data_IF_324114840271
#
_entry.id   IF_324114840271
#
_cell.length_a   1.000
_cell.length_b   1.000
_cell.length_c   1.000
_cell.angle_alpha   90.00
_cell.angle_beta   90.00
_cell.angle_gamma   90.00
#
_symmetry.space_group_name_H-M   'P 1'
#
loop_
_entity.id
_entity.type
_entity.pdbx_description
1 polymer ?
#
# COMPACT_ATOMS: atom_id res chain seq x y z
N UNK A 1 -49.61 31.25 6.96
CA UNK A 1 -48.71 30.38 8.12
C UNK A 1 -47.67 29.93 6.92
N UNK A 2 -46.26 30.23 7.12
CA UNK A 2 -44.97 29.50 6.39
C UNK A 2 -44.61 28.64 6.92
N UNK A 3 -44.62 27.20 6.25
CA UNK A 3 -43.90 25.92 6.63
C UNK A 3 -42.42 26.29 7.36
N UNK A 4 -42.28 25.23 8.40
CA UNK A 4 -41.26 25.08 8.49
C UNK A 4 -40.05 25.17 7.81
N UNK A 5 -38.48 25.83 7.89
CA UNK A 5 -37.71 25.22 7.03
C UNK A 5 -36.88 23.76 7.66
N UNK A 6 -36.63 23.16 7.16
CA UNK A 6 -36.17 22.04 7.35
C UNK A 6 -34.45 22.44 7.37
N UNK A 7 -34.13 22.02 8.67
CA UNK A 7 -32.51 21.83 8.84
C UNK A 7 -31.74 20.59 8.35
N UNK A 8 -31.18 21.59 7.54
CA UNK A 8 -30.15 20.10 6.52
C UNK A 8 -28.99 19.84 7.75
N UNK A 9 -29.20 18.77 7.88
CA UNK A 9 -28.09 17.55 8.86
C UNK A 9 -27.10 17.79 7.91
N UNK A 10 -25.84 18.69 8.76
CA UNK A 10 -24.55 18.63 8.06
C UNK A 10 -24.22 17.57 8.66
N UNK A 11 -24.31 16.32 7.15
CA UNK A 11 -23.32 15.51 6.59
C UNK A 11 -21.81 15.09 7.12
N UNK A 12 -21.33 15.24 7.85
CA UNK A 12 -19.57 15.80 7.95
C UNK A 12 -18.98 14.16 7.45
N UNK A 13 -18.63 14.30 6.01
CA UNK A 13 -17.56 14.01 5.09
C UNK A 13 -16.59 13.35 5.55
N UNK A 14 -16.83 11.93 5.92
CA UNK A 14 -14.87 11.58 6.53
C UNK A 14 -13.98 12.38 5.86
N UNK A 15 -13.01 13.12 5.72
CA UNK A 15 -11.63 13.63 5.47
C UNK A 15 -11.02 12.64 5.30
N UNK A 16 -10.75 13.08 4.18
CA UNK A 16 -9.26 11.97 3.04
C UNK A 16 -8.02 12.12 3.71
N UNK A 17 -7.65 10.80 3.88
CA UNK A 17 -6.33 11.16 4.41
C UNK A 17 -5.40 11.70 3.49
N UNK A 18 -4.15 12.34 3.90
CA UNK A 18 -3.54 13.27 2.74
C UNK A 18 -3.00 12.64 2.34
N UNK A 19 -2.46 13.06 1.16
CA UNK A 19 -1.53 12.47 -0.06
C UNK A 19 -0.25 11.96 0.59
N UNK A 20 0.14 10.99 0.36
CA UNK A 20 1.75 10.07 1.00
C UNK A 20 2.28 11.19 0.31
N UNK A 21 3.02 11.86 1.06
CA UNK A 21 4.77 12.54 0.89
C UNK A 21 5.22 11.45 1.30
N UNK A 22 6.33 10.89 0.59
CA UNK A 22 7.21 9.49 0.26
C UNK A 22 7.60 8.55 1.60
N UNK A 23 8.06 9.52 2.54
CA UNK A 23 8.18 8.94 3.62
C UNK A 23 7.51 8.09 4.73
N UNK A 24 7.67 6.61 4.57
CA UNK A 24 6.68 6.06 5.80
C UNK A 24 6.85 6.42 6.94
N UNK A 25 6.22 6.21 8.03
CA UNK A 25 5.99 6.54 9.55
C UNK A 25 7.00 5.60 10.18
N UNK A 26 6.69 4.48 9.56
CA UNK A 26 8.32 3.17 10.09
C UNK A 26 8.14 2.71 11.54
N UNK A 27 6.69 2.89 12.34
CA UNK A 27 6.44 2.83 13.70
C UNK A 27 6.32 1.42 13.53
N UNK A 28 7.49 0.71 14.56
CA UNK A 28 7.39 -0.84 14.26
C UNK A 28 7.15 -1.37 15.90
N UNK A 29 6.21 -2.05 16.19
CA UNK A 29 5.79 -2.56 18.13
C UNK A 29 6.33 -4.14 17.87
N UNK A 30 7.43 -3.91 18.48
CA UNK A 30 8.45 -5.44 19.17
C UNK A 30 8.17 -5.72 20.02
N UNK A 31 7.86 -4.64 21.09
CA UNK A 31 8.13 -5.71 22.67
C UNK A 31 6.58 -4.98 23.30
N UNK A 32 6.55 -5.72 24.07
CA UNK A 32 4.66 -6.21 24.67
C UNK A 32 4.45 -7.62 24.13
N UNK A 33 2.90 -7.84 25.17
CA UNK A 33 2.28 -8.84 24.13
C UNK A 33 1.38 -8.48 23.55
N UNK A 34 1.14 -8.82 22.21
CA UNK A 34 0.39 -9.54 21.35
C UNK A 34 -0.93 -8.78 21.36
N UNK A 35 -1.91 -8.66 22.46
CA UNK A 35 -2.98 -7.70 22.66
C UNK A 35 -2.42 -6.42 22.82
N UNK A 36 -1.21 -5.90 23.82
CA UNK A 36 -0.74 -4.41 23.71
C UNK A 36 -0.45 -4.34 22.25
N UNK A 37 -0.09 -4.72 21.46
CA UNK A 37 0.45 -4.21 20.29
C UNK A 37 -0.46 -4.13 19.36
N UNK A 38 -1.65 -4.78 19.26
CA UNK A 38 -2.74 -4.55 18.45
C UNK A 38 -3.69 -3.95 19.09
N UNK A 39 -3.31 -3.46 20.10
CA UNK A 39 -4.56 -1.87 20.62
C UNK A 39 -3.56 -0.98 20.95
N UNK A 40 -2.21 -0.76 20.39
CA UNK A 40 -1.75 0.52 19.80
C UNK A 40 -1.70 0.80 18.40
N UNK A 41 -1.39 -0.14 17.68
CA UNK A 41 -1.96 -0.02 16.04
C UNK A 41 -3.12 0.20 15.72
N UNK A 42 -4.08 -0.11 16.71
CA UNK A 42 -5.59 -0.03 16.65
C UNK A 42 -5.80 1.41 16.94
N UNK A 43 -5.63 2.02 17.74
CA UNK A 43 -5.20 3.10 18.44
C UNK A 43 -4.69 4.53 16.95
N UNK A 44 -3.60 4.14 16.63
CA UNK A 44 -2.76 4.84 15.37
C UNK A 44 -3.63 4.55 14.13
N UNK A 45 -4.14 3.37 13.78
CA UNK A 45 -4.99 3.81 12.55
C UNK A 45 -6.35 4.68 13.19
N UNK A 46 -7.00 4.58 13.79
CA UNK A 46 -8.12 5.55 14.21
C UNK A 46 -7.83 6.62 14.37
N UNK A 47 -6.66 7.00 15.14
CA UNK A 47 -5.77 8.53 14.60
C UNK A 47 -5.40 8.99 13.59
N UNK A 48 -5.44 8.41 12.45
CA UNK A 48 -4.81 8.32 11.38
C UNK A 48 -6.43 8.30 10.56
N UNK A 49 -7.50 8.42 10.93
CA UNK A 49 -8.95 8.47 10.26
C UNK A 49 -9.47 7.26 9.68
N UNK A 50 -8.87 6.42 10.10
CA UNK A 50 -9.53 4.69 9.88
C UNK A 50 -10.45 4.38 9.85
N UNK A 51 -11.80 4.76 9.61
CA UNK A 51 -13.03 3.86 10.22
C UNK A 51 -13.87 2.44 9.47
N UNK A 52 -13.74 1.91 10.66
CA UNK A 52 -13.95 0.26 10.70
C UNK A 52 -15.68 0.12 10.62
N UNK A 53 -16.56 0.91 10.42
CA UNK A 53 -17.74 1.07 10.55
C UNK A 53 -18.42 0.82 8.95
N UNK A 54 -17.48 1.44 7.99
CA UNK A 54 -17.98 0.65 6.56
C UNK A 54 -17.25 -0.26 5.99
N UNK A 55 -17.89 -0.96 5.28
CA UNK A 55 -17.03 -2.07 4.41
C UNK A 55 -17.63 -2.14 3.25
N UNK A 56 -16.13 -3.23 2.72
CA UNK A 56 -16.48 -3.35 1.10
C UNK A 56 -16.61 -5.08 1.26
N UNK A 57 -17.45 -5.81 -0.11
CA UNK A 57 -17.17 -7.02 -0.21
C UNK A 57 -15.77 -7.28 -0.07
N UNK A 58 -15.58 -8.58 0.77
CA UNK A 58 -13.90 -9.24 0.60
C UNK A 58 -13.78 -9.68 -1.22
N UNK A 59 -14.07 -9.77 -1.84
CA UNK A 59 -13.92 -10.18 -3.43
C UNK A 59 -14.33 -8.94 -4.28
N UNK A 60 -13.88 -7.70 -3.82
CA UNK A 60 -13.82 -6.51 -4.61
C UNK A 60 -12.49 -6.26 -5.41
N UNK A 61 -12.87 -5.70 -6.56
CA UNK A 61 -11.43 -5.89 -7.36
C UNK A 61 -10.43 -4.82 -6.37
N UNK A 62 -9.07 -5.36 -6.72
CA UNK A 62 -7.87 -4.49 -5.75
C UNK A 62 -8.26 -2.86 -6.11
N UNK A 63 -8.11 -2.95 -7.54
CA UNK A 63 -7.40 -1.52 -7.98
C UNK A 63 -9.38 -0.54 -7.43
N UNK A 64 -10.45 -0.94 -6.93
CA UNK A 64 -11.30 -0.45 -6.60
C UNK A 64 -11.38 -0.22 -5.01
N UNK A 65 -10.29 -1.14 -4.23
CA UNK A 65 -10.69 -1.57 -3.04
C UNK A 65 -10.24 -0.19 -2.21
N UNK A 66 -10.64 0.17 -1.23
CA UNK A 66 -9.78 1.29 -0.24
C UNK A 66 -9.24 0.58 0.73
N UNK A 67 -9.82 -0.64 0.94
CA UNK A 67 -8.87 -1.35 2.18
C UNK A 67 -8.13 -2.63 1.03
N UNK A 68 -7.64 -3.15 1.77
CA UNK A 68 -6.70 -4.36 1.42
C UNK A 68 -6.34 -5.14 2.57
N UNK A 69 -6.62 -6.63 3.14
CA UNK A 69 -5.74 -7.70 3.78
C UNK A 69 -5.07 -8.52 2.96
N UNK A 70 -3.55 -8.90 2.85
CA UNK A 70 -3.14 -9.28 1.94
C UNK A 70 -2.91 -10.67 2.83
N UNK A 71 -2.16 -12.01 1.85
CA UNK A 71 -1.96 -12.88 1.95
C UNK A 71 -0.36 -13.01 1.86
N UNK A 72 0.66 -13.19 2.79
CA UNK A 72 1.99 -13.61 2.38
C UNK A 72 1.75 -15.16 2.76
N UNK A 73 3.28 -15.91 2.41
CA UNK A 73 3.61 -17.02 2.58
C UNK A 73 3.51 -17.70 3.64
N UNK A 74 3.73 -16.68 4.87
CA UNK A 74 3.68 -16.72 6.20
C UNK A 74 2.28 -16.89 6.91
N UNK A 75 1.23 -17.22 6.00
CA UNK A 75 0.10 -17.93 6.33
C UNK A 75 0.31 -19.58 6.46
N UNK A 76 1.19 -20.04 6.23
CA UNK A 76 1.84 -21.65 5.95
C UNK A 76 0.73 -22.11 4.78
N UNK A 77 -0.77 -22.84 4.97
CA UNK A 77 -1.72 -23.12 4.17
C UNK A 77 -2.77 -22.52 4.28
N UNK A 78 -3.68 -23.52 3.26
CA UNK A 78 -4.65 -22.58 2.16
C UNK A 78 -5.72 -22.41 3.59
N UNK A 79 -5.64 -23.60 5.00
CA UNK A 79 -7.12 -23.80 5.70
C UNK A 79 -6.64 -22.07 6.24
N UNK A 80 -5.28 -21.84 6.64
CA UNK A 80 -5.35 -20.01 7.58
C UNK A 80 -5.89 -18.85 6.37
N UNK A 81 -6.11 -19.32 5.09
CA UNK A 81 -6.73 -17.92 4.51
C UNK A 81 -7.89 -17.97 5.16
N UNK A 82 -8.58 -18.57 6.08
CA UNK A 82 -9.74 -18.29 6.84
C UNK A 82 -9.34 -17.36 7.72
N UNK A 83 -7.99 -16.56 8.42
CA UNK A 83 -7.83 -15.67 9.34
C UNK A 83 -7.95 -14.42 8.63
N UNK A 84 -7.39 -14.39 7.54
CA UNK A 84 -7.32 -13.47 6.37
C UNK A 84 -8.61 -12.66 5.73
N UNK A 85 -9.48 -14.15 5.70
CA UNK A 85 -11.28 -13.75 5.47
C UNK A 85 -12.00 -12.88 6.32
N UNK A 86 -11.42 -13.82 7.77
CA UNK A 86 -12.13 -12.92 9.01
C UNK A 86 -11.95 -11.46 9.37
N UNK A 87 -10.27 -11.77 9.23
CA UNK A 87 -9.54 -10.15 9.31
C UNK A 87 -10.10 -9.04 8.20
N UNK A 88 -10.45 -9.57 7.16
CA UNK A 88 -11.02 -9.13 5.93
C UNK A 88 -12.07 -8.11 6.14
N UNK A 89 -13.52 -9.29 6.46
CA UNK A 89 -15.08 -8.87 6.79
C UNK A 89 -14.69 -7.52 7.99
N UNK A 90 -13.67 -8.00 8.96
CA UNK A 90 -13.67 -7.22 10.72
C UNK A 90 -13.14 -5.83 9.97
N UNK A 91 -12.16 -5.76 9.13
CA UNK A 91 -11.63 -4.34 8.46
C UNK A 91 -12.32 -3.79 7.46
N UNK A 92 -13.36 -4.24 6.87
CA UNK A 92 -13.99 -3.94 5.91
C UNK A 92 -13.45 -3.77 4.40
N UNK A 93 -12.70 -4.70 4.24
CA UNK A 93 -11.33 -5.02 3.08
C UNK A 93 -11.63 -5.65 2.00
N UNK A 94 -11.07 -5.93 0.74
CA UNK A 94 -10.72 -6.96 0.02
C UNK A 94 -9.89 -7.60 0.74
N UNK A 95 -9.97 -8.93 0.01
CA UNK A 95 -8.70 -9.53 0.03
C UNK A 95 -7.49 -9.87 -1.34
N UNK A 96 -6.22 -9.61 -0.95
CA UNK A 96 -5.26 -9.71 -1.81
C UNK A 96 -4.27 -10.60 -1.36
N UNK A 97 -3.33 -10.75 -1.92
CA UNK A 97 -2.14 -11.58 -2.02
C UNK A 97 -0.76 -11.33 -2.59
N UNK A 98 0.49 -12.32 -2.14
CA UNK A 98 1.50 -12.03 -2.60
C UNK A 98 1.52 -12.91 -3.89
N UNK A 99 2.36 -12.84 -4.84
CA UNK A 99 2.81 -13.73 -5.98
C UNK A 99 2.56 -14.95 -5.46
N UNK A 100 3.17 -15.59 -4.94
CA UNK A 100 3.62 -17.04 -4.50
C UNK A 100 2.40 -17.58 -3.69
N UNK A 101 1.77 -16.85 -3.30
CA UNK A 101 0.44 -16.97 -2.83
C UNK A 101 -1.01 -17.54 -3.93
N UNK A 102 -1.21 -16.79 -4.62
CA UNK A 102 -1.62 -16.54 -5.54
C UNK A 102 -1.46 -17.66 -6.91
N UNK A 103 -0.11 -17.22 -7.50
CA UNK A 103 0.22 -17.95 -8.62
C UNK A 103 1.30 -19.50 -8.30
N UNK A 104 1.59 -19.65 -7.49
CA UNK A 104 2.43 -20.99 -6.83
C UNK A 104 1.63 -21.46 -5.82
N UNK A 105 0.74 -21.47 -4.70
CA UNK A 105 0.10 -22.30 -4.10
C UNK A 105 -0.94 -22.02 -4.65
N UNK A 106 -1.81 -21.45 -5.19
CA UNK A 106 -3.11 -21.36 -5.56
C UNK A 106 -4.09 -20.99 -4.80
N UNK A 107 -3.65 -20.80 -3.47
CA UNK A 107 -4.79 -20.19 -2.22
C UNK A 107 -5.79 -19.53 -3.01
N UNK A 108 -5.61 -18.43 -3.67
CA UNK A 108 -6.75 -17.25 -4.56
C UNK A 108 -6.31 -17.29 -5.76
N UNK A 109 -7.29 -16.79 -6.45
CA UNK A 109 -7.10 -16.95 -8.01
C UNK A 109 -5.88 -15.46 -8.07
N UNK A 110 -5.76 -15.23 -9.27
CA UNK A 110 -4.30 -14.39 -9.88
C UNK A 110 -5.14 -12.82 -9.77
N UNK A 111 -5.99 -13.14 -10.08
CA UNK A 111 -6.52 -11.49 -9.89
C UNK A 111 -6.67 -11.05 -8.60
N UNK A 112 -6.05 -11.76 -7.38
CA UNK A 112 -5.81 -11.36 -6.41
C UNK A 112 -4.53 -10.90 -5.56
N UNK A 113 -3.04 -11.39 -6.79
CA UNK A 113 -1.82 -11.08 -6.75
C UNK A 113 -2.02 -9.54 -7.09
N UNK A 114 -1.12 -9.18 -5.81
CA UNK A 114 -0.38 -7.94 -5.65
C UNK A 114 1.20 -7.55 -5.80
N UNK A 115 1.46 -6.30 -6.67
CA UNK A 115 3.18 -6.65 -7.09
C UNK A 115 3.42 -5.78 -8.95
N UNK A 116 4.23 -5.55 -8.99
CA UNK A 116 4.82 -4.99 -9.91
C UNK A 116 4.12 -5.49 -11.30
N UNK A 117 4.10 -6.71 -11.62
CA UNK A 117 3.30 -7.47 -12.46
C UNK A 117 1.97 -8.02 -12.16
N UNK A 118 1.50 -7.51 -11.31
CA UNK A 118 -0.17 -7.91 -10.39
C UNK A 118 -0.65 -6.88 -10.63
N UNK A 119 -1.64 -6.33 -9.82
CA UNK A 119 -2.72 -5.76 -9.33
C UNK A 119 -1.71 -4.50 -8.53
N UNK A 120 -2.26 -3.39 -8.87
CA UNK A 120 -1.60 -2.10 -8.17
C UNK A 120 -3.04 -1.62 -6.82
N UNK A 121 -2.28 -1.65 -5.79
CA UNK A 121 -2.92 -1.11 -4.84
C UNK A 121 -2.81 0.45 -4.69
N UNK A 122 -3.87 1.10 -4.75
CA UNK A 122 -4.11 2.66 -4.43
C UNK A 122 -4.92 3.20 -3.19
N UNK A 123 -5.34 2.38 -2.23
CA UNK A 123 -6.42 2.61 -1.29
C UNK A 123 -5.77 3.07 -0.39
N UNK A 124 -6.79 3.37 0.93
CA UNK A 124 -6.41 3.92 2.22
C UNK A 124 -5.42 2.99 3.13
N UNK A 125 -5.64 1.77 3.04
CA UNK A 125 -5.34 1.28 4.04
C UNK A 125 -5.00 -0.36 3.42
N UNK A 126 -3.27 -0.66 3.69
CA UNK A 126 -2.97 -2.19 2.86
C UNK A 126 -2.19 -2.54 4.17
N UNK A 127 -2.97 -4.16 4.87
CA UNK A 127 -2.75 -4.69 5.59
C UNK A 127 -1.96 -5.59 5.16
N UNK A 128 -0.50 -6.27 5.30
CA UNK A 128 0.58 -7.16 4.67
C UNK A 128 0.24 -8.49 5.86
N UNK A 129 0.03 -9.39 5.71
CA UNK A 129 -0.38 -10.39 6.75
C UNK A 129 0.64 -11.33 6.33
N UNK A 130 2.38 -11.45 6.94
CA UNK A 130 3.33 -12.49 6.41
C UNK A 130 3.79 -12.57 5.29
N UNK A 131 3.95 -11.26 4.40
CA UNK A 131 4.30 -11.14 3.59
C UNK A 131 6.11 -10.53 3.65
N UNK A 132 7.01 -10.96 3.14
CA UNK A 132 8.70 -10.55 3.74
C UNK A 132 8.74 -8.83 2.76
N UNK A 133 8.19 -8.93 2.40
CA UNK A 133 8.41 -7.04 1.50
C UNK A 133 9.36 -7.42 0.03
N UNK A 134 9.60 -8.47 -0.57
CA UNK A 134 10.16 -8.55 -2.47
C UNK A 134 9.94 -7.34 -2.85
N UNK A 135 10.82 -6.56 -3.47
CA UNK A 135 10.34 -5.54 -4.25
C UNK A 135 9.32 -5.38 -5.32
N UNK A 136 9.44 -6.52 -6.24
CA UNK A 136 7.71 -6.41 -6.66
C UNK A 136 6.77 -6.70 -6.20
N UNK A 137 6.49 -6.84 -5.10
CA UNK A 137 5.60 -6.43 -4.56
C UNK A 137 5.35 -5.10 -3.62
N UNK A 138 6.32 -4.38 -3.16
CA UNK A 138 6.67 -3.01 -2.74
C UNK A 138 5.97 -2.10 -3.65
N UNK A 139 6.69 -2.25 -4.90
CA UNK A 139 6.11 -1.58 -6.17
C UNK A 139 4.41 -1.66 -6.33
N UNK A 140 3.63 -2.97 -5.83
CA UNK A 140 2.43 -2.78 -5.97
C UNK A 140 1.67 -2.32 -5.23
N UNK A 141 2.17 -1.52 -4.31
CA UNK A 141 1.87 -1.42 -2.64
C UNK A 141 2.12 0.00 -2.12
N UNK A 142 3.15 0.98 -3.18
CA UNK A 142 4.00 1.59 -2.51
C UNK A 142 3.18 3.35 -2.61
N UNK A 143 1.99 2.87 -3.31
CA UNK A 143 0.78 4.15 -3.62
C UNK A 143 0.05 4.33 -2.68
N UNK A 144 -0.13 2.82 -1.51
CA UNK A 144 -1.12 3.02 -0.38
C UNK A 144 -0.85 4.41 0.60
N UNK A 145 -2.16 4.80 1.31
CA UNK A 145 -2.08 6.03 1.96
C UNK A 145 -1.01 5.21 3.03
N UNK A 146 -1.89 4.35 3.85
CA UNK A 146 -1.03 3.20 5.08
C UNK A 146 -0.80 2.06 5.14
N UNK A 147 0.29 1.93 5.20
CA UNK A 147 0.89 0.44 5.01
C UNK A 147 0.72 0.07 6.69
N UNK A 148 0.47 -1.00 7.14
CA UNK A 148 0.57 -2.76 7.92
C UNK A 148 1.17 -3.74 7.42
N UNK A 149 2.47 -3.23 8.62
CA UNK A 149 3.13 -4.97 8.16
C UNK A 149 2.94 -5.82 9.40
N UNK A 150 2.31 -7.15 9.34
CA UNK A 150 2.72 -8.26 10.62
C UNK A 150 3.35 -8.81 9.93
N UNK A 151 4.90 -9.55 10.77
CA UNK A 151 5.92 -10.35 9.85
C UNK A 151 7.03 -10.93 11.59
N UNK A 152 6.84 -12.19 11.71
CA UNK A 152 7.76 -13.16 12.57
C UNK A 152 9.19 -12.64 12.45
N UNK A 153 9.37 -12.54 11.37
CA UNK A 153 10.77 -12.20 10.82
C UNK A 153 11.17 -10.82 11.18
N UNK A 154 11.73 -10.19 12.27
CA UNK A 154 11.87 -8.77 12.67
C UNK A 154 12.73 -8.22 11.28
N UNK A 155 13.27 -8.93 10.60
CA UNK A 155 14.12 -8.10 9.63
C UNK A 155 13.41 -8.83 8.14
N UNK A 156 12.74 -8.56 8.01
CA UNK A 156 11.55 -8.31 7.00
C UNK A 156 11.67 -7.17 6.60
N UNK A 157 12.15 -7.17 5.22
CA UNK A 157 12.13 -6.32 4.43
C UNK A 157 10.72 -4.75 4.16
N UNK A 158 9.71 -5.97 4.51
CA UNK A 158 8.29 -4.97 4.58
C UNK A 158 8.55 -3.90 5.82
N UNK A 159 9.38 -4.07 6.40
CA UNK A 159 8.81 -3.45 8.26
C UNK A 159 10.13 -1.80 7.92
N UNK A 160 10.73 -1.76 6.44
CA UNK A 160 11.40 -0.38 6.06
C UNK A 160 10.43 0.08 5.00
N UNK A 161 9.34 -0.53 4.91
CA UNK A 161 8.56 0.00 4.10
C UNK A 161 7.08 -0.01 4.42
N UNK A 162 6.45 0.08 5.57
CA UNK A 162 5.09 0.08 6.22
C UNK A 162 5.08 1.66 6.87
N UNK A 163 4.29 1.89 7.49
CA UNK A 163 3.49 3.07 8.17
C UNK A 163 3.91 2.43 9.86
N UNK A 164 3.24 1.10 10.17
CA UNK A 164 2.88 0.56 10.95
C UNK A 164 3.23 -0.88 10.96
N UNK A 165 4.28 -1.32 11.53
CA UNK A 165 4.69 -2.97 11.80
C UNK A 165 4.69 -3.48 13.29
N UNK A 166 3.78 -4.81 13.19
CA UNK A 166 4.25 -5.89 14.42
C UNK A 166 4.94 -7.10 14.10
N UNK A 167 6.17 -7.06 14.80
CA UNK A 167 6.70 -8.11 15.07
C UNK A 167 6.24 -9.12 15.18
N UNK A 168 5.49 -10.37 14.89
CA UNK A 168 4.94 -11.32 15.66
C UNK A 168 4.18 -12.46 14.93
N UNK A 169 3.52 -13.45 15.61
CA UNK A 169 3.40 -14.69 14.57
C UNK A 169 1.82 -14.52 14.15
N UNK A 170 1.33 -14.37 12.65
CA UNK A 170 0.34 -14.47 12.26
C UNK A 170 -0.86 -14.87 12.97
N UNK A 171 -0.72 -16.36 13.20
CA UNK A 171 -1.29 -17.11 13.94
C UNK A 171 -2.44 -16.91 15.29
N UNK A 172 -1.15 -15.72 16.16
CA UNK A 172 -1.35 -15.08 17.47
C UNK A 172 -2.56 -13.68 17.09
N UNK A 173 -1.67 -12.99 16.21
CA UNK A 173 -2.29 -11.77 15.61
C UNK A 173 -3.38 -11.11 15.32
N UNK A 174 -3.34 -11.80 14.34
CA UNK A 174 -4.39 -11.53 13.19
C UNK A 174 -5.94 -12.08 13.87
N UNK A 175 -6.35 -13.07 15.07
CA UNK A 175 -7.47 -12.99 15.97
C UNK A 175 -7.76 -11.87 16.38
N UNK A 176 -6.47 -11.57 17.04
CA UNK A 176 -6.81 -10.31 17.74
C UNK A 176 -6.95 -9.11 17.27
N UNK A 177 -6.45 -8.85 16.22
CA UNK A 177 -6.72 -7.58 15.53
C UNK A 177 -7.91 -7.82 14.72
N UNK A 178 -8.27 -8.95 14.60
CA UNK A 178 -10.27 -9.15 13.82
C UNK A 178 -10.75 -8.79 14.53
N UNK A 179 -10.57 -9.42 16.17
CA UNK A 179 -11.87 -8.63 17.26
C UNK A 179 -11.70 -7.18 17.74
N UNK A 180 -10.29 -6.60 17.44
CA UNK A 180 -9.88 -5.43 17.87
C UNK A 180 -10.94 -4.01 16.62
N UNK A 181 -11.07 -4.75 15.63
CA UNK A 181 -11.52 -4.35 14.36
C UNK A 181 -13.15 -4.28 13.79
N UNK A 182 -13.55 -5.57 14.49
CA UNK A 182 -15.03 -5.87 14.52
C UNK A 182 -16.09 -5.06 15.39
N UNK A 183 -16.91 -4.21 14.59
CA UNK A 183 -17.50 -3.16 14.77
C UNK A 183 -19.47 -3.77 14.86
N UNK A 184 -18.93 -5.28 14.62
CA UNK A 184 -20.19 -5.73 14.15
C UNK A 184 -21.07 -5.42 12.57
N UNK A 185 -22.39 -5.54 12.19
CA UNK A 185 -22.47 -5.34 11.03
C UNK A 185 -21.97 -3.80 10.38
N UNK A 186 -20.89 -4.11 8.88
CA UNK A 186 -20.73 -2.95 8.38
C UNK A 186 -21.99 -2.11 7.22
N UNK A 187 -21.69 -0.87 7.73
CA UNK A 187 -22.51 -0.48 6.45
C UNK A 187 -21.21 -0.18 5.24
N UNK A 188 -22.26 -0.63 4.30
CA UNK A 188 -21.73 -0.76 2.65
C UNK A 188 -20.85 0.86 2.16
N UNK A 189 -19.85 0.55 1.59
CA UNK A 189 -18.71 1.97 1.53
C UNK A 189 -19.70 2.46 0.35
N UNK A 190 -19.37 3.74 0.51
CA UNK A 190 -20.03 4.63 -0.87
C UNK A 190 -19.07 4.30 -1.91
N UNK A 191 -19.60 3.91 -3.30
CA UNK A 191 -18.97 3.94 -4.24
C UNK A 191 -18.06 4.61 -4.43
N UNK A 192 -16.53 3.78 -4.30
CA UNK A 192 -15.19 4.60 -4.77
C UNK A 192 -15.70 5.61 -6.40
N UNK A 193 -16.06 6.88 -6.47
CA UNK A 193 -15.65 8.08 -7.46
C UNK A 193 -14.10 7.62 -7.78
N UNK A 194 -14.00 7.33 -8.74
CA UNK A 194 -12.88 7.55 -9.55
C UNK A 194 -12.30 9.62 -9.40
N UNK A 195 -12.05 9.78 -8.67
CA UNK A 195 -11.27 11.07 -8.76
C UNK A 195 -10.30 10.68 -9.62
N UNK A 196 -10.09 11.42 -10.59
CA UNK A 196 -8.66 11.61 -11.02
C UNK A 196 -8.23 11.79 -10.02
N UNK A 197 -6.82 11.77 -9.70
CA UNK A 197 -5.84 12.55 -9.09
C UNK A 197 -6.01 13.74 -9.91
N UNK A 198 -5.41 14.87 -9.16
CA UNK A 198 -5.24 15.86 -9.74
C UNK A 198 -3.63 15.23 -10.38
N UNK A 199 -2.96 14.94 -11.42
CA UNK A 199 -1.69 14.66 -12.06
C UNK A 199 -1.18 15.72 -11.29
N UNK A 200 0.11 15.73 -10.39
CA UNK A 200 0.28 17.35 -10.08
C UNK A 200 0.95 17.74 -11.42
N UNK A 201 0.58 18.97 -10.92
CA UNK A 201 1.09 19.81 -12.81
C UNK A 201 2.68 18.97 -12.96
N UNK A 202 2.71 18.72 -14.07
CA UNK A 202 3.90 18.01 -15.47
C UNK A 202 4.84 19.23 -14.72
N UNK A 203 6.16 18.98 -14.52
CA UNK A 203 6.73 20.04 -14.41
C UNK A 203 7.13 20.46 -15.39
N UNK A 204 7.60 21.58 -15.57
CA UNK A 204 7.94 22.24 -16.99
C UNK A 204 9.42 21.58 -17.21
N UNK A 205 9.35 20.81 -18.63
CA UNK A 205 10.59 19.88 -18.78
C UNK A 205 12.12 21.10 -18.63
N UNK A 206 12.63 20.69 -17.85
CA UNK A 206 13.66 21.81 -17.27
C UNK A 206 15.00 21.08 -18.24
N UNK A 207 15.02 20.35 -19.03
CA UNK A 207 16.08 19.84 -20.10
C UNK A 207 15.70 18.75 -20.66
N UNK A 208 16.68 18.32 -21.71
CA UNK A 208 16.18 16.87 -22.60
C UNK A 208 16.11 15.71 -21.74
N UNK A 209 14.96 14.71 -22.13
CA UNK A 209 15.25 13.63 -21.68
C UNK A 209 15.74 12.86 -22.57
N UNK A 210 16.05 11.76 -21.75
CA UNK A 210 16.94 10.19 -21.85
C UNK A 210 16.36 9.02 -21.96
N UNK A 211 16.61 8.45 -22.50
CA UNK A 211 15.81 6.99 -22.94
C UNK A 211 16.96 5.71 -22.93
N UNK A 212 17.07 4.98 -22.00
CA UNK A 212 17.59 3.61 -22.02
C UNK A 212 17.43 3.06 -23.33
N UNK A 213 18.25 2.44 -23.61
CA UNK A 213 18.05 1.23 -25.43
C UNK A 213 17.99 0.44 -24.72
N UNK A 214 18.50 -0.10 -23.61
CA UNK A 214 18.46 -1.81 -23.06
C UNK A 214 17.52 -1.98 -22.62
N UNK A 215 16.26 -1.12 -21.53
CA UNK A 215 15.11 -1.60 -20.82
C UNK A 215 13.89 -0.30 -21.05
N UNK A 216 13.94 0.49 -21.61
CA UNK A 216 13.24 1.73 -22.17
C UNK A 216 13.03 2.41 -20.61
N UNK A 217 14.25 2.43 -19.55
CA UNK A 217 13.88 3.47 -18.62
C UNK A 217 13.72 5.03 -19.03
N UNK A 218 12.91 5.89 -18.35
CA UNK A 218 13.23 7.18 -18.99
C UNK A 218 13.70 8.46 -18.00
N UNK A 219 14.93 8.86 -18.00
CA UNK A 219 15.51 9.68 -17.00
C UNK A 219 14.75 11.09 -17.28
N UNK A 220 14.06 11.76 -16.00
CA UNK A 220 13.21 12.78 -15.84
C UNK A 220 14.28 13.72 -15.25
N UNK A 221 14.82 14.84 -15.51
CA UNK A 221 15.69 15.67 -14.96
C UNK A 221 14.69 16.35 -13.95
N UNK A 222 13.64 16.34 -14.18
CA UNK A 222 12.55 17.13 -12.93
C UNK A 222 12.63 15.91 -12.01
N UNK A 223 12.64 15.23 -11.99
CA UNK A 223 12.94 14.03 -10.44
C UNK A 223 14.11 13.86 -10.43
N UNK A 224 15.12 13.74 -11.13
CA UNK A 224 16.52 13.20 -10.31
C UNK A 224 16.41 11.74 -10.29
N UNK A 225 17.07 11.41 -9.35
CA UNK A 225 17.45 9.52 -9.28
C UNK A 225 17.93 9.47 -7.62
N UNK A 226 16.54 9.29 -6.70
CA UNK A 226 16.89 9.32 -5.62
C UNK A 226 17.66 8.26 -5.19
N UNK A 227 18.11 6.62 -5.78
CA UNK A 227 18.26 5.96 -5.63
C UNK A 227 19.94 5.96 -5.60
N UNK A 228 20.24 7.09 -6.92
CA UNK A 228 21.45 6.65 -7.17
C UNK A 228 22.18 8.29 -6.09
N UNK A 229 20.98 8.86 -5.75
CA UNK A 229 21.84 10.15 -4.87
C UNK A 229 21.57 11.74 -5.89
N UNK A 230 21.04 11.57 -7.10
CA UNK A 230 20.68 12.41 -7.77
C UNK A 230 19.41 13.25 -7.56
N UNK A 231 20.18 14.96 -7.45
CA UNK A 231 18.96 15.68 -6.95
C UNK A 231 18.37 15.81 -7.72
N UNK A 232 16.57 16.22 -7.44
CA UNK A 232 15.48 17.05 -8.66
C UNK A 232 16.20 18.20 -9.50
N UNK A 233 16.06 18.44 -10.60
CA UNK A 233 16.90 19.34 -12.18
C UNK A 233 17.92 18.99 -12.10
N UNK A 234 19.08 17.78 -11.86
CA UNK A 234 20.07 17.75 -12.11
C UNK A 234 19.70 17.11 -14.07
N UNK A 235 20.45 17.60 -14.84
CA UNK A 235 20.51 17.51 -16.01
C UNK A 235 21.01 16.28 -16.62
N UNK A 236 20.64 15.19 -18.01
CA UNK A 236 21.38 13.98 -18.07
C UNK A 236 22.98 13.83 -18.26
N UNK A 237 23.31 15.03 -18.92
CA UNK A 237 24.59 15.66 -19.28
C UNK A 237 25.01 15.68 -17.74
N UNK A 238 24.98 15.91 -16.98
CA UNK A 238 25.38 16.55 -15.34
C UNK A 238 25.85 15.13 -14.60
N UNK A 239 24.96 13.81 -14.89
CA UNK A 239 25.55 12.72 -14.09
C UNK A 239 26.40 12.32 -14.11
N UNK A 240 26.88 11.93 -12.57
CA UNK A 240 28.47 10.80 -12.62
C UNK A 240 28.54 10.14 -14.06
N UNK A 241 29.73 10.07 -14.47
CA UNK A 241 30.31 9.20 -15.32
C UNK A 241 29.69 7.58 -15.29
N UNK A 242 29.77 7.22 -13.79
CA UNK A 242 29.69 6.36 -13.04
C UNK A 242 27.84 5.49 -13.03
N UNK A 243 27.42 6.42 -13.04
CA UNK A 243 25.82 6.52 -13.03
C UNK A 243 25.31 5.61 -13.90
N UNK A 244 24.51 4.83 -13.70
CA UNK A 244 23.95 3.64 -14.66
C UNK A 244 22.43 3.79 -14.49
N UNK A 245 21.82 3.35 -15.50
CA UNK A 245 19.95 3.38 -15.61
C UNK A 245 19.70 2.38 -13.91
N UNK A 246 18.43 2.91 -13.59
CA UNK A 246 18.27 2.25 -12.15
C UNK A 246 17.31 1.16 -12.42
N UNK A 247 17.24 0.44 -13.80
CA UNK A 247 16.16 -0.75 -14.19
C UNK A 247 17.19 -1.59 -14.38
N UNK A 248 17.94 -1.11 -15.19
CA UNK A 248 19.39 -2.55 -15.78
C UNK A 248 20.50 -2.41 -15.52
N UNK A 249 20.81 -1.01 -15.32
CA UNK A 249 22.28 -1.54 -15.12
C UNK A 249 23.37 -1.12 -15.96
N UNK A 250 22.73 -0.34 -17.47
CA UNK A 250 23.17 -0.39 -18.52
C UNK A 250 23.78 0.94 -18.34
N UNK A 251 24.77 1.64 -18.30
CA UNK A 251 25.76 2.88 -18.75
C UNK A 251 24.66 3.73 -19.23
N UNK A 252 25.44 5.18 -19.24
CA UNK A 252 25.09 6.35 -19.74
C UNK A 252 25.51 6.12 -21.87
N UNK A 253 26.01 5.60 -21.79
CA UNK A 253 26.37 5.89 -23.54
C UNK A 253 25.19 4.72 -23.97
N UNK A 254 24.30 3.97 -23.41
CA UNK A 254 23.42 3.05 -23.59
C UNK A 254 21.97 4.33 -23.77
N UNK A 255 22.09 5.34 -23.44
CA UNK A 255 20.33 6.05 -23.20
C UNK A 255 20.53 7.11 -24.56
N UNK A 256 19.28 7.41 -25.42
CA UNK A 256 19.51 8.01 -26.28
C UNK A 256 18.45 9.33 -25.72
N UNK A 257 18.55 10.56 -26.68
CA UNK A 257 17.45 11.68 -26.61
C UNK A 257 15.99 10.77 -26.67
N UNK A 258 15.15 11.72 -26.53
CA UNK A 258 13.75 10.81 -26.72
C UNK A 258 12.86 12.03 -27.31
#
# INVERSE_FOLDING_TARGET
>A
GKPPKSEHGSSSRPKKPAPVTGIRKNHIFRDGSAEEKVAELVEHLKKDGHDFTVGIPIDTPISQAERVVSAGQGIGSKENMKLIEDLAKASGAAIGSSRPVAETLQYVPLDRYVGMSGQKFVGNLYIACGISGAVQHLKGIKDASTIVAINKNAGAPIFKNCDYGIVGDVYELLPLLTKALDTGEKQPAPPMVKMKRPTPPKPEPIGKRYVCGGCGYEYVPELGDPDAEIAPGTLFEKLPEEWVCPECAEGKDKFIEA
#
